data_IF_185627416772
#
_entry.id   IF_185627416772
#
_cell.length_a   1.000
_cell.length_b   1.000
_cell.length_c   1.000
_cell.angle_alpha   90.00
_cell.angle_beta   90.00
_cell.angle_gamma   90.00
#
_symmetry.space_group_name_H-M   'P 1'
#
loop_
_entity.id
_entity.type
_entity.pdbx_description
1 polymer ?
#
# COMPACT_ATOMS: atom_id res chain seq x y z
N UNK A 1 16.12 11.86 -12.57
CA UNK A 1 15.55 11.35 -12.05
C UNK A 1 15.35 10.80 -10.76
N UNK A 2 15.38 12.12 -9.19
CA UNK A 2 15.81 11.23 -8.04
C UNK A 2 14.91 10.26 -6.85
N UNK A 3 14.75 9.14 -6.39
CA UNK A 3 14.13 8.43 -5.86
C UNK A 3 13.52 9.71 -4.94
N UNK A 4 12.28 9.93 -4.29
CA UNK A 4 11.71 10.55 -3.68
C UNK A 4 11.59 10.29 -2.07
N UNK A 5 12.01 10.52 -0.78
CA UNK A 5 12.06 10.32 0.47
C UNK A 5 11.00 9.69 1.03
N UNK A 6 9.32 10.56 0.39
CA UNK A 6 8.27 9.98 1.28
C UNK A 6 7.84 9.92 -0.07
N UNK A 7 6.42 8.71 -0.19
CA UNK A 7 5.22 8.40 -1.28
C UNK A 7 3.88 8.85 -0.55
N UNK A 8 2.94 9.11 -1.52
CA UNK A 8 1.34 8.72 -0.79
C UNK A 8 0.85 7.02 -0.86
N UNK A 9 0.43 6.79 0.52
CA UNK A 9 0.00 5.88 0.55
C UNK A 9 -1.47 5.77 1.25
N UNK A 10 -2.71 4.59 1.19
CA UNK A 10 -3.70 4.75 1.67
C UNK A 10 -3.71 3.55 2.90
N UNK A 11 -3.74 3.27 3.52
CA UNK A 11 -3.62 2.77 4.82
C UNK A 11 -4.60 2.43 5.87
N UNK A 12 -5.02 1.39 6.59
CA UNK A 12 -5.66 1.00 7.31
C UNK A 12 -5.45 0.62 8.86
N UNK A 13 -6.05 0.54 9.70
CA UNK A 13 -5.01 -0.32 10.84
C UNK A 13 -6.33 -1.07 11.77
N UNK A 14 -7.15 -1.14 10.82
CA UNK A 14 -8.30 -1.88 11.48
C UNK A 14 -9.16 -2.66 10.28
N UNK A 15 -9.92 -3.61 10.44
CA UNK A 15 -10.66 -4.05 9.70
C UNK A 15 -11.97 -3.79 9.41
N UNK A 16 -12.54 -2.95 8.61
CA UNK A 16 -13.69 -2.04 8.12
C UNK A 16 -13.82 -0.64 8.68
N UNK A 17 -11.89 -0.23 8.88
CA UNK A 17 -11.40 1.33 9.61
C UNK A 17 -11.47 1.87 9.11
N UNK A 18 -11.33 3.21 8.78
CA UNK A 18 -11.06 4.45 8.27
C UNK A 18 -9.49 4.06 7.46
N UNK A 19 -9.81 4.43 6.17
CA UNK A 19 -8.49 3.98 5.49
C UNK A 19 -8.10 5.86 5.11
N UNK A 20 -7.07 6.12 5.58
CA UNK A 20 -5.95 7.11 6.17
C UNK A 20 -5.31 7.12 4.94
N UNK A 21 -4.91 8.18 3.72
CA UNK A 21 -4.13 9.65 3.47
C UNK A 21 -3.02 9.53 3.86
N UNK A 22 -2.11 8.87 3.94
CA UNK A 22 -0.57 9.30 4.20
C UNK A 22 0.56 9.49 3.56
N UNK A 23 1.47 10.38 3.98
CA UNK A 23 2.81 10.31 4.13
C UNK A 23 3.80 9.37 4.73
N UNK A 24 4.13 8.60 3.22
CA UNK A 24 5.08 7.67 4.26
C UNK A 24 6.56 7.66 3.73
N UNK A 25 7.12 6.55 4.02
CA UNK A 25 9.04 6.78 3.51
C UNK A 25 9.01 5.91 2.44
N UNK A 26 9.44 6.19 1.43
CA UNK A 26 10.60 4.84 0.34
C UNK A 26 11.27 4.20 0.92
N UNK A 27 10.25 3.00 0.18
CA UNK A 27 11.62 2.02 1.32
C UNK A 27 13.02 1.98 0.09
N UNK A 28 14.12 1.08 0.67
CA UNK A 28 14.93 1.00 -0.05
C UNK A 28 14.74 -0.63 -0.58
N UNK A 29 15.38 -0.82 -1.46
CA UNK A 29 14.87 -2.57 -2.08
C UNK A 29 16.07 -3.58 -1.34
N UNK A 30 15.96 -4.19 -1.21
CA UNK A 30 16.97 -5.28 -0.71
C UNK A 30 17.84 -5.87 -1.79
N UNK A 31 18.55 -6.71 -2.27
CA UNK A 31 18.75 -7.70 -3.29
C UNK A 31 17.79 -8.35 -3.34
N UNK A 32 17.13 -8.24 -4.71
CA UNK A 32 16.54 -9.06 -5.19
C UNK A 32 15.21 -8.50 -5.47
N UNK A 33 14.90 -6.95 -4.89
CA UNK A 33 13.85 -6.92 -4.81
C UNK A 33 13.75 -5.00 -6.20
N UNK A 34 12.61 -5.12 -6.46
CA UNK A 34 12.60 -4.03 -7.44
C UNK A 34 11.49 -2.35 -7.08
N UNK A 35 11.58 -1.65 -6.57
CA UNK A 35 11.46 -0.16 -6.74
C UNK A 35 10.31 0.09 -7.98
N UNK A 36 9.20 0.21 -7.83
CA UNK A 36 8.59 0.92 -8.67
C UNK A 36 7.84 2.31 -8.63
N UNK A 37 7.60 2.63 -9.46
CA UNK A 37 6.92 4.27 -9.44
C UNK A 37 5.58 3.94 -9.81
N UNK A 38 4.59 3.53 -9.33
CA UNK A 38 3.06 3.09 -9.49
C UNK A 38 2.82 4.35 -9.69
N UNK A 39 1.93 4.56 -11.18
CA UNK A 39 1.35 5.94 -11.63
C UNK A 39 0.21 5.57 -11.03
N UNK A 40 -0.73 4.67 -11.35
CA UNK A 40 -2.17 4.34 -11.20
C UNK A 40 -2.34 3.15 -10.97
N UNK A 41 -3.07 2.78 -9.84
CA UNK A 41 -3.62 1.62 -9.44
C UNK A 41 -5.33 1.71 -9.12
N UNK A 42 -5.70 0.58 -9.39
CA UNK A 42 -6.84 0.05 -9.33
C UNK A 42 -7.49 -0.19 -7.93
N UNK A 43 -8.70 -0.46 -7.60
CA UNK A 43 -9.14 -1.36 -6.40
C UNK A 43 -9.99 -2.55 -6.98
N UNK A 44 -9.66 -3.61 -6.26
CA UNK A 44 -10.20 -5.39 -6.86
C UNK A 44 -10.93 -5.35 -5.78
N UNK A 45 -12.18 -6.77 -5.89
CA UNK A 45 -12.85 -7.12 -4.94
C UNK A 45 -11.84 -7.94 -3.77
N UNK A 46 -10.77 -8.32 -4.38
CA UNK A 46 -9.51 -8.74 -3.35
C UNK A 46 -9.32 -7.70 -2.37
N UNK A 47 -8.90 -6.79 -2.63
CA UNK A 47 -8.51 -5.78 -1.67
C UNK A 47 -9.48 -5.56 -0.58
N UNK A 48 -11.14 -5.45 -1.38
CA UNK A 48 -11.65 -5.32 0.00
C UNK A 48 -12.15 -6.03 0.68
N UNK A 49 -12.17 -7.22 0.14
CA UNK A 49 -11.47 -8.51 1.33
C UNK A 49 -10.29 -8.19 2.31
N UNK A 50 -9.33 -7.84 1.91
CA UNK A 50 -8.53 -7.93 2.51
C UNK A 50 -8.39 -6.75 3.81
N UNK A 51 -9.09 -5.45 3.36
CA UNK A 51 -10.23 -4.34 4.06
C UNK A 51 -10.68 -4.69 4.79
N UNK A 52 -12.09 -6.07 4.58
CA UNK A 52 -12.93 -6.66 5.58
C UNK A 52 -12.77 -7.31 7.05
N UNK A 53 -11.11 -7.90 6.37
CA UNK A 53 -10.63 -8.52 7.30
C UNK A 53 -11.47 -10.44 7.20
N UNK A 54 -11.47 -10.41 6.14
CA UNK A 54 -12.43 -11.66 5.89
C UNK A 54 -11.23 -12.58 4.53
N UNK A 55 -10.02 -12.07 4.39
CA UNK A 55 -9.05 -12.65 3.27
C UNK A 55 -8.27 -13.62 4.53
N UNK A 56 -8.30 -14.86 4.06
CA UNK A 56 -8.32 -15.93 4.34
C UNK A 56 -6.31 -15.92 4.71
N UNK A 57 -5.61 -15.30 4.57
CA UNK A 57 -4.11 -15.08 4.90
C UNK A 57 -3.95 -14.51 6.29
N UNK A 58 -4.84 -13.84 7.21
CA UNK A 58 -5.08 -13.02 8.04
C UNK A 58 -4.87 -14.44 9.38
#
# INVERSE_FOLDING_TARGET
>A
MSIPKTQKGVIFYESNGKLEHKDIPVPTPKPNELLINVKYSGVCHTDLHAWHGDWPLA
#
